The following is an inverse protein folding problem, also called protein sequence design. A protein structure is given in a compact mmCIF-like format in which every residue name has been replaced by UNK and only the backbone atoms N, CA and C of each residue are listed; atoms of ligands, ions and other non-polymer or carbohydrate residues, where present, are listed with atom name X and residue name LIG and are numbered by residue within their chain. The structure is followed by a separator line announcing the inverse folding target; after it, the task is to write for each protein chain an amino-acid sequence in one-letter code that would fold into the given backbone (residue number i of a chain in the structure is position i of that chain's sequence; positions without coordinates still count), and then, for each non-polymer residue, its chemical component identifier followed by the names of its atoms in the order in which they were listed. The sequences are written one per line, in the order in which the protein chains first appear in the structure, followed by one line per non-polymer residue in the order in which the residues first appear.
data_IF_409917642047
#
_entry.id   IF_409917642047
#
_cell.length_a   1.000
_cell.length_b   1.000
_cell.length_c   1.000
_cell.angle_alpha   90.00
_cell.angle_beta   90.00
_cell.angle_gamma   90.00
#
_symmetry.space_group_name_H-M   'P 1'
#
loop_
_entity.id
_entity.type
_entity.pdbx_description
1 polymer ?
#
# COMPACT_ATOMS: atom_id res chain seq x y z
N UNK A 1 -8.37 -5.87 -6.04
CA UNK A 1 -7.77 -6.06 -7.72
C UNK A 1 -6.40 -6.08 -7.33
N UNK A 2 -5.61 -5.46 -6.56
CA UNK A 2 -4.34 -6.05 -6.32
C UNK A 2 -3.55 -7.15 -6.42
N UNK A 3 -4.26 -7.64 -5.63
CA UNK A 3 -3.95 -9.31 -5.72
C UNK A 3 -3.91 -9.98 -7.31
N UNK A 4 -5.55 -9.90 -7.63
CA UNK A 4 -5.18 -10.64 -9.11
C UNK A 4 -4.56 -9.93 -10.47
N UNK A 5 -4.43 -8.46 -10.16
CA UNK A 5 -3.24 -8.29 -10.75
C UNK A 5 -1.97 -8.59 -10.89
N UNK A 6 -1.35 -8.53 -9.66
CA UNK A 6 -0.19 -9.28 -9.34
C UNK A 6 0.01 -10.84 -9.47
N UNK A 7 -0.76 -11.48 -9.57
CA UNK A 7 -0.69 -12.96 -9.94
C UNK A 7 -0.82 -13.03 -11.06
N UNK A 8 -1.67 -12.52 -11.89
CA UNK A 8 -1.60 -12.32 -13.45
C UNK A 8 -0.21 -11.87 -13.95
N UNK A 9 0.18 -10.95 -13.61
CA UNK A 9 2.01 -10.53 -13.79
C UNK A 9 3.05 -11.72 -13.51
N UNK A 10 2.00 -13.17 -12.97
CA UNK A 10 3.46 -13.54 -12.59
C UNK A 10 4.08 -12.85 -10.90
N UNK A 11 3.32 -12.18 -10.36
CA UNK A 11 4.17 -11.68 -9.05
C UNK A 11 3.48 -12.29 -7.59
N UNK A 12 4.54 -12.35 -6.68
CA UNK A 12 4.28 -12.52 -5.57
C UNK A 12 3.21 -12.38 -4.35
N UNK A 13 2.48 -12.13 -4.04
CA UNK A 13 2.05 -10.94 -3.08
C UNK A 13 2.27 -11.35 -1.75
N UNK A 14 2.12 -10.33 -0.89
CA UNK A 14 2.23 -10.28 0.54
C UNK A 14 1.47 -9.74 1.19
N UNK A 15 0.31 -10.33 1.67
CA UNK A 15 -0.75 -9.98 2.89
C UNK A 15 -0.56 -9.17 3.82
N UNK A 16 -0.71 -8.04 3.88
CA UNK A 16 -0.21 -7.58 5.22
C UNK A 16 -1.56 -6.64 6.33
N UNK A 17 -1.20 -7.40 7.43
CA UNK A 17 -2.68 -6.96 8.06
C UNK A 17 -2.65 -5.31 8.80
N UNK A 18 -3.72 -5.05 8.33
CA UNK A 18 -4.44 -3.32 8.28
C UNK A 18 -4.22 -2.69 9.24
N UNK A 19 -4.31 -4.11 10.77
CA UNK A 19 -4.51 -3.23 12.00
C UNK A 19 -2.90 -3.27 12.65
N UNK A 20 -1.48 -3.56 11.90
CA UNK A 20 -0.56 -3.56 12.17
C UNK A 20 0.25 -2.29 12.54
N UNK A 21 0.82 -1.82 13.41
CA UNK A 21 1.33 -0.72 13.55
C UNK A 21 2.73 -0.58 12.62
N UNK A 22 3.13 0.67 12.70
CA UNK A 22 4.36 0.89 11.14
C UNK A 22 5.35 -0.15 11.58
N UNK A 23 6.05 0.02 12.99
CA UNK A 23 6.83 -0.79 13.17
C UNK A 23 7.37 -2.24 12.96
N UNK A 24 5.55 -2.89 13.17
CA UNK A 24 5.27 -4.17 12.82
C UNK A 24 5.50 -4.55 11.27
N UNK A 25 4.82 -3.71 10.50
CA UNK A 25 5.01 -3.33 8.70
C UNK A 25 6.41 -3.41 8.45
N UNK A 26 7.40 -2.30 9.49
CA UNK A 26 8.70 -2.60 8.61
C UNK A 26 9.54 -3.86 8.65
N UNK A 27 9.04 -4.50 10.54
CA UNK A 27 9.63 -5.75 10.53
C UNK A 27 9.46 -6.61 9.31
N UNK A 28 8.47 -6.85 9.12
CA UNK A 28 7.75 -7.97 7.73
C UNK A 28 8.30 -7.14 6.22
N UNK A 29 8.47 -5.61 5.97
CA UNK A 29 9.10 -5.43 4.61
C UNK A 29 10.66 -6.12 4.77
N UNK A 30 11.30 -5.36 5.89
CA UNK A 30 13.23 -6.16 6.05
C UNK A 30 13.59 -7.60 6.12
N UNK A 31 12.06 -8.76 6.42
CA UNK A 31 12.44 -10.04 6.13
C UNK A 31 11.86 -10.29 4.30
N UNK A 32 10.67 -9.66 3.91
CA UNK A 32 10.32 -10.06 2.72
C UNK A 32 10.83 -9.18 1.41
N UNK A 33 11.21 -8.01 1.97
CA UNK A 33 12.02 -7.33 1.10
C UNK A 33 11.10 -6.50 -0.60
N UNK A 34 9.78 -6.51 -0.59
CA UNK A 34 8.97 -6.44 -1.67
C UNK A 34 9.77 -5.17 -2.13
N UNK A 35 9.32 -5.79 -3.82
CA UNK A 35 9.77 -4.56 -5.00
C UNK A 35 8.80 -3.47 -4.65
N UNK A 36 7.60 -3.78 -4.54
CA UNK A 36 6.48 -2.30 -4.50
C UNK A 36 5.36 -2.81 -3.47
N UNK A 37 4.48 -1.78 -3.19
CA UNK A 37 3.28 -2.03 -2.30
C UNK A 37 2.54 -1.19 -2.86
N UNK A 38 1.05 -1.87 -2.40
CA UNK A 38 -0.19 -1.59 -2.89
C UNK A 38 -1.08 -1.42 -1.81
N UNK A 39 -1.65 -0.19 -1.43
CA UNK A 39 -1.98 0.13 -0.33
C UNK A 39 -3.41 0.86 -0.64
N UNK A 40 -4.20 1.08 0.70
CA UNK A 40 -5.37 2.10 0.55
C UNK A 40 -4.46 3.55 0.95
N UNK A 41 -5.03 4.77 0.99
CA UNK A 41 -5.07 6.06 0.80
C UNK A 41 -4.92 5.98 2.31
N UNK A 42 -5.95 5.57 3.14
CA UNK A 42 -6.40 5.74 4.45
C UNK A 42 -5.21 4.71 5.58
N UNK A 43 -4.06 3.77 4.64
CA UNK A 43 -3.75 2.86 5.02
C UNK A 43 -2.10 3.56 5.35
N UNK A 44 -1.66 4.85 3.92
CA UNK A 44 -0.44 5.18 3.34
C UNK A 44 0.13 6.20 5.07
N UNK A 45 -0.32 6.63 5.59
CA UNK A 45 -0.44 7.07 6.95
C UNK A 45 0.36 6.53 7.73
N UNK A 46 0.09 4.89 7.60
CA UNK A 46 0.94 4.00 8.48
C UNK A 46 2.49 3.83 7.86
N UNK A 47 2.30 3.85 6.40
CA UNK A 47 3.58 3.87 5.85
C UNK A 47 4.79 4.97 5.84
N UNK A 48 4.29 6.34 5.89
CA UNK A 48 5.04 6.92 5.61
C UNK A 48 5.99 7.49 6.71
N UNK A 49 5.73 7.14 8.04
CA UNK A 49 7.23 7.38 9.28
C UNK A 49 8.28 5.87 8.41
N UNK A 50 8.22 4.79 7.84
CA UNK A 50 8.18 4.27 7.69
C UNK A 50 9.53 3.95 5.82
N UNK A 51 9.06 5.18 5.67
CA UNK A 51 9.60 5.25 4.14
C UNK A 51 11.15 5.87 4.22
N UNK A 52 11.22 6.29 5.57
CA UNK A 52 12.93 6.59 5.62
C UNK A 52 13.63 5.22 6.29
N UNK A 53 13.00 4.39 6.46
CA UNK A 53 13.77 3.32 6.85
C UNK A 53 13.89 2.25 5.67
N UNK A 54 13.00 2.11 4.60
CA UNK A 54 12.69 1.19 3.39
C UNK A 54 12.26 1.87 2.51
N UNK A 55 12.92 1.61 1.30
CA UNK A 55 12.66 2.51 0.11
C UNK A 55 11.87 1.33 -0.84
N UNK A 56 10.73 2.05 -1.28
CA UNK A 56 10.11 0.97 -2.41
C UNK A 56 10.35 1.24 -3.84
N UNK A 57 10.65 0.57 -4.59
CA UNK A 57 10.70 0.83 -6.13
C UNK A 57 9.64 1.55 -6.50
N UNK A 58 8.29 1.04 -6.32
CA UNK A 58 6.96 1.43 -6.66
C UNK A 58 6.13 1.70 -5.28
N UNK A 59 4.93 2.48 -5.21
CA UNK A 59 3.83 2.34 -4.43
C UNK A 59 2.64 2.69 -5.37
N UNK A 60 1.24 1.94 -4.68
CA UNK A 60 0.02 2.04 -5.48
C UNK A 60 -0.55 2.40 -4.31
N UNK A 61 -1.71 3.82 -4.43
CA UNK A 61 -2.23 3.95 -3.70
C UNK A 61 -3.72 4.04 -4.02
N UNK A 62 -4.72 3.59 -3.82
CA UNK A 62 -6.17 3.66 -4.59
C UNK A 62 -7.14 4.07 -3.24
N UNK A 63 -8.24 4.45 -3.46
CA UNK A 63 -9.19 4.96 -2.39
C UNK A 63 -10.54 4.28 -2.49
N UNK A 64 -11.31 4.54 -1.18
CA UNK A 64 -12.51 4.05 -1.76
C UNK A 64 -13.65 4.20 -2.55
N UNK A 65 -13.28 6.04 -2.85
CA UNK A 65 -14.11 6.85 -3.69
C UNK A 65 -13.65 6.23 -5.42
N UNK A 66 -12.77 5.83 -5.81
CA UNK A 66 -12.54 5.02 -7.09
C UNK A 66 -13.17 4.22 -7.36
N UNK A 67 -13.62 3.27 -6.69
CA UNK A 67 -15.19 2.12 -6.35
C UNK A 67 -15.99 2.86 -6.68
N UNK A 68 -16.72 3.99 -6.45
CA UNK A 68 -18.34 4.14 -5.46
C UNK A 68 -18.75 5.32 -6.73
N UNK A 69 -17.58 5.19 -8.00
CA UNK A 69 -18.19 6.23 -8.95
C UNK A 69 -18.93 7.79 -8.88
N UNK A 70 -18.32 8.12 -7.45
CA UNK A 70 -18.26 9.26 -6.97
C UNK A 70 -16.91 10.19 -7.21
N UNK A 71 -17.30 11.58 -7.90
CA UNK A 71 -16.39 12.33 -8.32
C UNK A 71 -15.33 12.61 -6.89
N UNK A 72 -13.90 12.83 -7.46
CA UNK A 72 -12.87 13.25 -6.17
C UNK A 72 -13.58 14.18 -5.62
N UNK A 73 -13.38 14.00 -4.22
CA UNK A 73 -13.69 15.31 -3.80
C UNK A 73 -12.56 16.32 -4.10
N UNK A 74 -13.28 17.66 -4.34
CA UNK A 74 -11.82 18.18 -4.85
C UNK A 74 -11.98 19.36 -3.41
N UNK A 75 -10.38 18.71 -3.29
CA UNK A 75 -9.40 19.63 -2.38
C UNK A 75 -10.07 20.79 -2.55
N UNK A 76 -10.76 21.70 -1.44
CA UNK A 76 -10.38 23.19 -1.57
C UNK A 76 -9.03 23.34 -0.99
N UNK A 77 -8.35 24.77 -1.78
CA UNK A 77 -6.79 25.32 -1.50
C UNK A 77 -6.78 25.50 0.07
#
# INVERSE_FOLDING_TARGET
MGYFATVKLGGIVIPINPTYKSLEILHVLEQVKPKGLICMDVMYGLIKPIQEKYKFEFIISTCIVDLAAIPPAVKEK
#
